data_IF_141659902583
#
_entry.id   IF_141659902583
#
_cell.length_a   1.000
_cell.length_b   1.000
_cell.length_c   1.000
_cell.angle_alpha   90.00
_cell.angle_beta   90.00
_cell.angle_gamma   90.00
#
_symmetry.space_group_name_H-M   'P 1'
#
loop_
_entity.id
_entity.type
_entity.pdbx_description
1 polymer ?
#
# COMPACT_ATOMS: atom_id res chain seq x y z
N UNK A 1 -1.05 13.20 -1.78
CA UNK A 1 -1.66 12.75 -0.87
C UNK A 1 -0.29 12.64 0.29
N UNK A 2 -0.23 13.21 1.79
CA UNK A 2 0.90 13.25 2.47
C UNK A 2 1.29 11.75 2.36
N UNK A 3 0.59 10.70 2.88
CA UNK A 3 0.97 9.75 3.64
C UNK A 3 2.13 9.11 2.35
N UNK A 4 1.45 9.03 1.07
CA UNK A 4 2.03 8.22 0.04
C UNK A 4 3.63 8.99 -0.41
N UNK A 5 3.80 10.48 -0.38
CA UNK A 5 4.78 11.16 -0.17
C UNK A 5 5.86 10.90 0.90
N UNK A 6 5.15 10.71 1.70
CA UNK A 6 6.57 10.52 2.97
C UNK A 6 7.02 8.97 2.42
N UNK A 7 5.89 8.02 2.39
CA UNK A 7 6.56 6.70 2.14
C UNK A 7 7.50 6.77 1.05
N UNK A 8 7.23 7.54 -0.12
CA UNK A 8 8.27 7.84 -1.26
C UNK A 8 9.81 8.04 -0.86
N UNK A 9 9.60 9.14 0.85
CA UNK A 9 10.92 9.77 1.03
C UNK A 9 11.56 8.47 1.78
N UNK A 10 10.70 7.69 2.56
CA UNK A 10 11.06 7.21 3.40
C UNK A 10 12.35 5.34 2.48
N UNK A 11 11.16 5.06 1.72
CA UNK A 11 12.15 4.09 0.84
C UNK A 11 13.22 4.38 0.04
N UNK A 12 13.20 5.99 -0.45
CA UNK A 12 14.24 6.40 -0.82
C UNK A 12 15.75 6.21 -0.18
N UNK A 13 15.53 6.37 1.44
CA UNK A 13 16.44 6.33 2.42
C UNK A 13 17.08 5.52 2.43
N UNK A 14 16.09 4.25 2.62
CA UNK A 14 16.64 2.87 2.94
C UNK A 14 16.96 2.09 1.75
N UNK A 15 16.98 2.49 0.29
CA UNK A 15 16.90 1.73 -0.55
C UNK A 15 18.37 0.89 -1.25
N UNK A 16 19.33 1.58 -0.24
CA UNK A 16 21.13 1.21 -0.31
C UNK A 16 20.81 0.00 0.48
N UNK A 17 20.10 -0.43 1.47
CA UNK A 17 20.18 -1.28 2.25
C UNK A 17 19.54 -2.58 1.88
N UNK A 18 18.23 -1.92 1.07
CA UNK A 18 17.22 -3.04 0.68
C UNK A 18 17.83 -4.00 -1.15
N UNK A 19 18.97 -2.64 -1.51
CA UNK A 19 19.20 -3.11 -2.61
C UNK A 19 18.81 -3.22 -3.95
N UNK A 20 18.51 -4.93 -4.04
CA UNK A 20 17.34 -4.98 -5.14
C UNK A 20 15.89 -5.94 -4.88
N UNK A 21 16.26 -5.79 -3.51
CA UNK A 21 14.84 -6.24 -2.70
C UNK A 21 14.65 -7.46 -1.92
N UNK A 22 16.15 -8.38 -2.81
CA UNK A 22 16.30 -9.71 -2.55
C UNK A 22 16.70 -9.84 -0.92
N UNK A 23 15.51 -10.59 -0.22
CA UNK A 23 14.83 -11.31 1.14
C UNK A 23 14.57 -10.35 1.58
N UNK A 24 13.86 -9.52 0.60
CA UNK A 24 12.84 -8.42 1.03
C UNK A 24 11.25 -8.89 1.18
N UNK A 25 10.59 -8.02 1.65
CA UNK A 25 8.99 -8.78 2.23
C UNK A 25 8.25 -6.77 2.38
N UNK A 26 7.82 -6.41 1.31
CA UNK A 26 7.32 -5.14 1.31
C UNK A 26 5.89 -5.37 1.76
N UNK A 27 4.92 -4.64 2.51
CA UNK A 27 3.44 -5.23 3.41
C UNK A 27 3.10 -4.12 3.13
N UNK A 28 1.40 -4.08 2.69
CA UNK A 28 0.88 -3.20 2.66
C UNK A 28 -0.68 -3.33 3.24
N UNK A 29 -1.19 -2.98 3.42
CA UNK A 29 -2.78 -3.11 3.61
C UNK A 29 -3.75 -3.48 2.32
N UNK A 30 -3.59 -2.54 1.54
CA UNK A 30 -4.47 -3.25 0.30
C UNK A 30 -3.61 -2.50 -0.92
N UNK A 31 -4.00 -3.97 -1.91
CA UNK A 31 -3.79 -3.23 -2.99
C UNK A 31 -5.09 -2.68 -4.04
N UNK A 32 -5.02 -1.41 -4.25
CA UNK A 32 -6.06 -0.79 -5.28
C UNK A 32 -5.94 -1.09 -6.44
N UNK A 33 -5.36 -0.27 -7.69
CA UNK A 33 -4.66 -0.38 -8.63
C UNK A 33 -3.57 -1.15 -8.98
N UNK A 34 -2.77 -0.80 -7.96
CA UNK A 34 -1.40 -1.44 -7.69
C UNK A 34 0.08 -0.46 -8.46
N UNK A 35 -0.52 0.51 -8.20
CA UNK A 35 0.16 1.70 -9.12
C UNK A 35 1.94 1.53 -8.29
N UNK A 36 1.19 1.62 -6.72
CA UNK A 36 2.54 2.11 -6.29
C UNK A 36 3.45 0.92 -6.47
N UNK A 37 3.28 -0.49 -5.96
CA UNK A 37 3.70 -1.58 -6.24
C UNK A 37 4.44 -1.64 -7.69
N UNK A 38 3.73 -1.08 -8.35
CA UNK A 38 4.14 -1.02 -9.98
C UNK A 38 5.34 -0.17 -10.13
N UNK A 39 5.09 0.80 -9.31
CA UNK A 39 6.58 1.99 -9.30
C UNK A 39 7.49 1.45 -8.90
N UNK A 40 7.58 0.18 -7.48
CA UNK A 40 8.29 -0.43 -6.99
C UNK A 40 9.30 -1.43 -7.30
N UNK A 41 8.34 -2.04 -8.25
CA UNK A 41 9.33 -3.67 -8.80
C UNK A 41 10.14 -3.06 -9.44
N UNK A 42 10.48 -2.07 -10.43
CA UNK A 42 11.70 -2.02 -11.25
C UNK A 42 12.91 -1.96 -10.13
N UNK A 43 12.58 -1.00 -9.00
CA UNK A 43 13.70 -0.82 -7.95
C UNK A 43 13.86 -1.91 -7.20
N UNK A 44 12.71 -2.59 -6.83
CA UNK A 44 13.08 -3.92 -5.52
C UNK A 44 12.64 -4.89 -6.45
N UNK A 45 13.11 -5.16 -7.62
CA UNK A 45 12.38 -6.60 -8.46
C UNK A 45 12.51 -8.32 -7.81
N UNK A 46 12.99 -8.24 -6.70
CA UNK A 46 13.67 -9.65 -5.86
C UNK A 46 13.12 -9.48 -4.71
N UNK A 47 12.23 -8.38 -4.16
CA UNK A 47 11.31 -8.20 -3.03
C UNK A 47 10.04 -9.10 -3.56
N UNK A 48 9.44 -9.70 -2.03
CA UNK A 48 8.13 -10.52 -2.16
C UNK A 48 7.03 -9.02 -1.79
N UNK A 49 6.34 -8.85 -2.11
CA UNK A 49 5.07 -8.50 -2.50
C UNK A 49 3.95 -8.93 -1.87
N UNK A 50 3.30 -8.05 -0.40
CA UNK A 50 2.17 -9.49 0.26
C UNK A 50 1.11 -7.89 0.63
N UNK A 51 -0.31 -8.39 0.33
CA UNK A 51 -1.44 -7.39 1.30
C UNK A 51 -2.24 -8.32 2.09
N UNK A 52 -2.62 -7.77 2.93
CA UNK A 52 -4.02 -8.00 3.51
C UNK A 52 -5.28 -8.42 2.46
N UNK A 53 -5.78 -7.22 1.68
CA UNK A 53 -6.99 -7.34 0.66
C UNK A 53 -6.17 -6.98 -0.84
N UNK A 54 -6.90 -7.43 -1.80
CA UNK A 54 -6.37 -7.08 -2.91
C UNK A 54 -7.77 -7.12 -3.91
N UNK A 55 -7.53 -6.36 -4.48
CA UNK A 55 -9.09 -5.33 -5.33
C UNK A 55 -8.32 -6.19 -6.78
N UNK A 56 -9.21 -6.47 -7.94
CA UNK A 56 -9.11 -7.08 -9.16
C UNK A 56 -8.05 -6.26 -10.08
N UNK A 57 -8.16 -5.03 -10.21
CA UNK A 57 -7.52 -4.19 -10.62
C UNK A 57 -5.80 -4.48 -10.70
N UNK A 58 -5.60 -4.19 -9.00
CA UNK A 58 -4.09 -4.23 -8.54
C UNK A 58 -3.67 -5.86 -7.83
N UNK A 59 -4.64 -6.88 -8.27
CA UNK A 59 -4.30 -8.47 -7.63
C UNK A 59 -2.94 -8.75 -8.05
N UNK A 60 -2.83 -8.67 -9.77
CA UNK A 60 -1.63 -8.75 -10.27
C UNK A 60 -0.28 -8.03 -10.00
N UNK A 61 -0.42 -7.41 -9.12
CA UNK A 61 0.93 -6.37 -8.68
C UNK A 61 1.49 -7.20 -7.72
N UNK A 62 0.87 -8.21 -7.03
CA UNK A 62 1.43 -8.69 -5.26
C UNK A 62 1.25 -10.45 -5.72
N UNK A 63 2.64 -10.68 -4.54
CA UNK A 63 2.71 -12.11 -4.64
C UNK A 63 1.58 -12.54 -3.83
N UNK A 64 1.31 -12.08 -2.93
CA UNK A 64 0.68 -12.44 -2.17
C UNK A 64 -0.45 -11.76 -1.82
N UNK A 65 -1.95 -12.28 -1.36
CA UNK A 65 -2.42 -11.51 -0.46
C UNK A 65 -3.59 -12.56 -0.28
N UNK A 66 -4.01 -11.53 1.03
CA UNK A 66 -4.98 -12.89 2.04
C UNK A 66 -6.99 -12.86 1.38
N UNK A 67 -6.94 -12.28 1.19
CA UNK A 67 -8.88 -11.79 1.35
C UNK A 67 -8.88 -10.79 -0.60
N UNK A 68 -9.27 -11.40 -1.51
CA UNK A 68 -9.38 -10.71 -2.47
C UNK A 68 -11.11 -10.09 -2.30
N UNK A 69 -11.11 -8.24 -2.57
CA UNK A 69 -12.54 -7.84 -2.73
C UNK A 69 -13.06 -7.11 -3.68
N UNK A 70 -14.12 -6.59 -4.06
CA UNK A 70 -14.15 -6.22 -5.02
C UNK A 70 -13.52 -4.56 -5.49
N UNK A 71 -13.61 -4.48 -6.81
CA UNK A 71 -13.07 -3.17 -6.83
C UNK A 71 -13.71 -1.86 -6.35
N UNK A 72 -14.93 -1.76 -6.14
CA UNK A 72 -15.82 -0.78 -5.61
C UNK A 72 -15.94 -1.26 -4.02
N UNK A 73 -15.05 -1.83 -3.36
CA UNK A 73 -15.42 -1.88 -1.97
C UNK A 73 -14.60 -0.70 -1.86
N UNK A 74 -15.01 -0.18 -0.33
CA UNK A 74 -14.08 0.82 0.45
C UNK A 74 -13.99 0.11 1.90
N UNK A 75 -12.72 0.00 2.44
CA UNK A 75 -11.86 -0.51 3.41
C UNK A 75 -11.46 0.70 4.41
N UNK A 76 -12.20 0.34 5.58
CA UNK A 76 -11.90 1.77 6.49
C UNK A 76 -11.44 0.87 7.23
N UNK A 77 -9.84 1.02 7.76
CA UNK A 77 -8.89 0.46 8.64
C UNK A 77 -8.79 1.89 9.98
N UNK A 78 -8.47 0.75 11.01
CA UNK A 78 -8.78 2.15 12.15
C UNK A 78 -7.21 3.02 12.28
N UNK A 79 -6.18 3.03 11.48
CA UNK A 79 -5.76 3.83 11.40
C UNK A 79 -6.14 4.98 10.54
N UNK A 80 -6.82 4.89 9.45
CA UNK A 80 -7.00 5.84 8.50
C UNK A 80 -8.00 6.92 9.34
N UNK A 81 -8.85 6.59 10.55
CA UNK A 81 -9.13 7.55 10.85
C UNK A 81 -8.50 8.50 11.88
N UNK A 82 -7.13 7.99 12.38
CA UNK A 82 -6.21 8.89 12.95
C UNK A 82 -5.20 9.09 12.22
N UNK A 83 -5.64 8.99 11.06
CA UNK A 83 -4.46 9.61 10.44
C UNK A 83 -4.96 10.87 9.48
N UNK A 84 -6.55 11.39 9.92
CA UNK A 84 -7.03 12.37 8.57
C UNK A 84 -7.29 13.51 9.64
N UNK A 85 -5.89 14.45 9.38
CA UNK A 85 -6.01 15.94 10.73
C UNK A 85 -7.18 16.40 10.46
N UNK A 86 -7.73 17.13 9.36
CA UNK A 86 -8.74 17.83 9.29
C UNK A 86 -10.35 17.62 9.79
N UNK A 87 -10.74 16.72 8.95
CA UNK A 87 -12.21 16.48 9.49
C UNK A 87 -12.13 16.03 10.62
N UNK A 88 -12.96 16.16 11.46
CA UNK A 88 -13.85 15.31 12.38
C UNK A 88 -14.20 14.23 12.03
N UNK A 89 -14.11 13.22 13.40
CA UNK A 89 -14.70 12.04 13.12
C UNK A 89 -16.18 11.95 13.13
N UNK A 90 -16.71 12.75 13.33
CA UNK A 90 -18.38 13.06 12.87
C UNK A 90 -18.30 13.30 10.79
N UNK A 91 -17.12 13.64 10.81
CA UNK A 91 -17.41 14.27 9.21
C UNK A 91 -17.09 13.01 8.44
N UNK A 92 -16.05 12.19 9.11
CA UNK A 92 -15.86 10.85 8.28
C UNK A 92 -16.47 9.81 8.04
N UNK A 93 -17.03 9.60 9.30
CA UNK A 93 -18.48 8.54 9.59
C UNK A 93 -19.48 9.10 8.57
N UNK A 94 -19.83 10.36 8.00
CA UNK A 94 -20.87 11.15 7.19
C UNK A 94 -20.69 10.18 5.89
N UNK A 95 -19.28 10.58 5.84
CA UNK A 95 -18.97 10.06 3.98
C UNK A 95 -19.23 8.54 3.53
#
# INVERSE_FOLDING_TARGET
YKEKSRSDVEFLKNKTMAQDGDNWLIVDDLVDTGETIKALRPILPKAHYATVYAKPAGRAQVDTFITEVSQDTWIYFPWDLEMKPAPTISEQINK
#
